data_IF_826622142436
#
_entry.id   IF_826622142436
#
_cell.length_a   1.000
_cell.length_b   1.000
_cell.length_c   1.000
_cell.angle_alpha   90.00
_cell.angle_beta   90.00
_cell.angle_gamma   90.00
#
_symmetry.space_group_name_H-M   'P 1'
#
loop_
_entity.id
_entity.type
_entity.pdbx_description
1 polymer ?
#
# COMPACT_ATOMS: atom_id res chain seq x y z
N UNK A 1 -14.57 -25.14 -53.70
CA UNK A 1 -13.74 -25.81 -54.34
C UNK A 1 -12.65 -25.75 -53.09
N UNK A 2 -12.17 -25.99 -51.92
CA UNK A 2 -11.84 -27.30 -51.85
C UNK A 2 -10.63 -26.99 -50.73
N UNK A 3 -10.79 -27.19 -48.98
CA UNK A 3 -9.49 -27.37 -47.79
C UNK A 3 -9.04 -28.07 -48.37
N UNK A 4 -7.60 -27.59 -47.87
CA UNK A 4 -6.70 -28.57 -47.55
C UNK A 4 -6.43 -28.21 -46.47
N UNK A 5 -6.10 -29.14 -45.66
CA UNK A 5 -5.39 -29.48 -43.90
C UNK A 5 -3.96 -29.90 -44.19
N UNK A 6 -3.54 -29.76 -43.05
CA UNK A 6 -2.21 -30.91 -42.45
C UNK A 6 -0.78 -29.82 -42.17
N UNK A 7 -0.43 -29.80 -41.06
CA UNK A 7 -0.05 -30.93 -39.86
C UNK A 7 0.86 -30.38 -39.06
N UNK A 8 0.64 -31.33 -37.65
CA UNK A 8 1.42 -31.57 -36.68
C UNK A 8 3.06 -31.65 -36.90
N UNK A 9 3.43 -30.95 -35.46
CA UNK A 9 5.07 -31.48 -35.21
C UNK A 9 4.67 -32.05 -33.98
N UNK A 10 5.53 -33.74 -34.09
CA UNK A 10 6.16 -34.33 -32.81
C UNK A 10 6.49 -33.69 -32.41
N UNK A 11 6.43 -34.49 -30.75
CA UNK A 11 7.40 -34.75 -29.68
C UNK A 11 7.72 -35.87 -29.36
N UNK A 12 9.17 -35.87 -30.08
CA UNK A 12 9.93 -37.39 -29.29
C UNK A 12 10.78 -36.54 -28.18
N UNK A 13 10.35 -37.46 -27.42
CA UNK A 13 10.99 -37.78 -26.10
C UNK A 13 11.88 -38.81 -26.21
N UNK A 14 13.38 -38.39 -25.31
CA UNK A 14 14.50 -39.13 -25.76
C UNK A 14 15.11 -39.30 -24.37
N UNK A 15 15.12 -40.24 -23.75
CA UNK A 15 15.69 -40.34 -22.22
C UNK A 15 17.02 -40.22 -21.81
N UNK A 16 17.37 -40.04 -20.67
CA UNK A 16 18.93 -40.34 -19.87
C UNK A 16 19.77 -39.60 -20.17
N UNK A 17 19.64 -38.92 -18.62
CA UNK A 17 21.23 -38.05 -18.41
C UNK A 17 21.38 -37.56 -16.87
N UNK A 18 21.62 -38.46 -15.82
CA UNK A 18 22.20 -37.38 -14.64
C UNK A 18 23.20 -36.42 -14.93
N UNK A 19 23.27 -35.06 -15.18
CA UNK A 19 24.78 -34.19 -14.56
C UNK A 19 24.07 -33.30 -13.51
N UNK A 20 24.62 -33.40 -12.39
CA UNK A 20 25.09 -32.63 -11.46
C UNK A 20 25.99 -31.20 -12.10
N UNK A 21 25.44 -30.70 -12.04
CA UNK A 21 26.14 -28.91 -12.61
C UNK A 21 25.53 -27.30 -12.14
N UNK A 22 26.07 -26.83 -10.73
CA UNK A 22 25.85 -25.80 -10.82
C UNK A 22 25.94 -24.66 -11.81
N UNK A 23 25.00 -23.83 -12.27
CA UNK A 23 25.05 -23.03 -13.18
C UNK A 23 23.83 -21.40 -13.23
N UNK A 24 24.28 -20.69 -12.76
CA UNK A 24 23.77 -19.50 -12.57
C UNK A 24 22.66 -19.54 -13.99
N UNK A 25 21.39 -19.00 -13.55
CA UNK A 25 20.54 -19.08 -15.16
C UNK A 25 20.71 -18.01 -15.18
N UNK A 26 21.33 -17.18 -16.48
CA UNK A 26 21.25 -16.44 -17.32
C UNK A 26 20.10 -16.61 -18.23
N UNK A 27 18.90 -16.28 -18.50
CA UNK A 27 18.62 -16.71 -19.54
C UNK A 27 18.54 -16.04 -20.85
N UNK A 28 19.18 -16.41 -21.69
CA UNK A 28 19.43 -16.22 -23.05
C UNK A 28 18.60 -16.19 -24.20
N UNK A 29 17.73 -15.30 -24.18
CA UNK A 29 16.51 -15.14 -25.35
C UNK A 29 17.46 -15.21 -26.57
N UNK A 30 17.27 -16.22 -27.39
CA UNK A 30 18.12 -15.96 -28.62
C UNK A 30 17.10 -16.23 -29.89
N UNK A 31 16.68 -14.72 -30.11
CA UNK A 31 15.89 -14.52 -31.60
C UNK A 31 16.68 -14.57 -32.73
N UNK A 32 16.68 -15.99 -33.36
CA UNK A 32 17.56 -16.06 -34.88
C UNK A 32 16.72 -15.27 -35.93
N UNK A 33 17.11 -13.84 -36.28
CA UNK A 33 16.84 -13.57 -37.76
C UNK A 33 17.51 -14.00 -38.91
N UNK A 34 17.08 -13.88 -39.78
CA UNK A 34 17.94 -14.10 -41.08
C UNK A 34 19.16 -13.02 -41.66
N UNK A 35 19.84 -13.21 -41.97
CA UNK A 35 21.08 -12.24 -42.62
C UNK A 35 21.24 -11.21 -42.81
N UNK A 36 22.36 -10.69 -43.09
CA UNK A 36 23.34 -9.80 -43.58
C UNK A 36 23.06 -8.40 -42.96
N UNK A 37 24.65 -8.35 -42.07
CA UNK A 37 25.25 -7.04 -42.20
C UNK A 37 24.72 -5.39 -41.84
N UNK A 38 24.92 -5.34 -40.73
CA UNK A 38 25.70 -4.24 -40.71
C UNK A 38 26.00 -3.32 -39.18
N UNK A 39 27.18 -3.13 -39.16
CA UNK A 39 27.71 -2.71 -37.98
C UNK A 39 27.51 -1.65 -37.38
N UNK A 40 26.42 -1.68 -35.96
CA UNK A 40 26.71 -0.99 -35.10
C UNK A 40 26.73 -1.39 -33.71
N UNK A 41 27.65 -1.71 -32.79
CA UNK A 41 27.80 -1.70 -31.37
C UNK A 41 26.72 -1.62 -30.68
N UNK A 42 25.09 -1.89 -30.26
CA UNK A 42 24.63 -1.20 -29.19
C UNK A 42 25.32 -1.91 -28.04
N UNK A 43 25.94 -0.71 -27.61
CA UNK A 43 26.54 -0.69 -26.30
C UNK A 43 25.34 -0.75 -25.49
N UNK A 44 25.18 -2.02 -25.11
CA UNK A 44 24.27 -2.10 -23.77
C UNK A 44 24.48 -1.13 -22.60
N UNK A 45 24.02 -0.21 -22.38
CA UNK A 45 24.17 0.80 -21.39
C UNK A 45 23.56 0.12 -20.10
N UNK A 46 24.30 -0.78 -19.66
CA UNK A 46 24.07 -1.28 -18.23
C UNK A 46 23.53 -0.30 -17.13
N UNK A 47 22.18 0.36 -17.14
CA UNK A 47 21.58 1.02 -16.39
C UNK A 47 21.43 0.70 -15.10
N UNK A 48 22.37 0.45 -14.18
CA UNK A 48 22.91 0.04 -12.87
C UNK A 48 21.55 0.94 -12.11
N UNK A 49 20.78 -0.11 -12.13
CA UNK A 49 19.17 0.48 -11.20
C UNK A 49 19.91 0.43 -9.72
N UNK A 50 20.16 2.01 -9.24
CA UNK A 50 20.59 2.40 -7.95
C UNK A 50 19.30 2.05 -6.81
N UNK A 51 18.88 0.75 -6.60
CA UNK A 51 18.05 0.51 -5.63
C UNK A 51 18.30 0.87 -4.37
N UNK A 52 18.34 2.03 -3.82
CA UNK A 52 18.49 2.52 -2.91
C UNK A 52 16.94 2.36 -2.29
N UNK A 53 17.13 0.75 -1.61
CA UNK A 53 15.96 -0.08 -0.74
C UNK A 53 16.21 0.33 0.81
N UNK A 54 16.00 1.48 1.37
CA UNK A 54 15.25 2.08 2.52
C UNK A 54 13.49 1.59 2.72
N UNK A 55 13.65 0.50 2.71
CA UNK A 55 12.17 0.07 3.07
C UNK A 55 11.29 0.38 4.21
N UNK A 56 10.74 1.91 4.14
CA UNK A 56 9.45 1.91 4.83
C UNK A 56 8.55 0.84 6.08
N UNK A 57 9.03 0.86 6.99
CA UNK A 57 8.12 0.13 7.94
C UNK A 57 6.45 0.20 8.27
N UNK A 58 5.68 -0.61 7.81
CA UNK A 58 4.31 0.25 7.70
C UNK A 58 3.29 -0.45 8.80
N UNK A 59 2.69 0.21 9.93
CA UNK A 59 1.72 -0.25 10.98
C UNK A 59 0.39 -0.47 10.39
N UNK A 60 -0.64 -1.32 10.25
CA UNK A 60 -1.80 -1.58 9.88
C UNK A 60 -2.79 -1.56 10.81
N UNK A 61 -3.17 -0.33 11.51
CA UNK A 61 -4.05 -0.64 12.71
C UNK A 61 -5.44 -0.86 12.04
N UNK A 62 -6.28 -2.08 12.69
CA UNK A 62 -7.46 -2.19 12.03
C UNK A 62 -7.59 -3.10 10.40
N UNK A 63 -6.83 -4.11 10.37
CA UNK A 63 -6.49 -4.55 9.39
C UNK A 63 -7.55 -5.90 8.49
N UNK A 64 -8.18 -6.07 9.68
CA UNK A 64 -9.52 -6.81 9.40
C UNK A 64 -10.75 -6.30 8.95
N UNK A 65 -10.71 -4.81 9.11
CA UNK A 65 -11.91 -4.05 7.96
C UNK A 65 -11.62 -3.94 6.28
N UNK A 66 -12.50 -3.98 5.49
CA UNK A 66 -12.46 -3.53 4.51
C UNK A 66 -10.83 -2.32 3.72
N UNK A 67 -11.16 -0.89 4.45
CA UNK A 67 -9.85 -0.41 4.37
C UNK A 67 -8.44 -1.06 4.70
N UNK A 68 -8.40 -1.78 5.62
CA UNK A 68 -7.49 -2.28 6.15
C UNK A 68 -6.73 -3.51 5.46
N UNK A 69 -7.63 -3.96 4.96
CA UNK A 69 -7.50 -5.08 3.57
C UNK A 69 -7.00 -4.72 2.25
N UNK A 70 -7.92 -3.26 2.07
CA UNK A 70 -7.02 -2.54 0.68
C UNK A 70 -6.04 -1.87 1.00
N UNK A 71 -5.46 -1.31 2.01
CA UNK A 71 -4.34 -1.15 2.63
C UNK A 71 -3.18 -2.55 2.30
N UNK A 72 -3.64 -3.31 3.33
CA UNK A 72 -3.24 -4.37 2.76
C UNK A 72 -2.27 -5.04 1.25
N UNK A 73 -3.38 -5.24 0.69
CA UNK A 73 -3.45 -5.34 -0.92
C UNK A 73 -2.56 -4.38 -2.01
N UNK A 74 -2.66 -2.89 -1.18
CA UNK A 74 -2.05 -2.12 -1.90
C UNK A 74 -0.12 -2.30 -1.49
N UNK A 75 0.17 -2.26 -0.04
CA UNK A 75 1.33 -2.10 0.15
C UNK A 75 1.79 -3.47 -0.23
N UNK A 76 1.67 -4.79 -0.14
CA UNK A 76 1.97 -5.72 -0.19
C UNK A 76 2.90 -5.98 -1.56
N UNK A 77 2.48 -5.08 -2.79
CA UNK A 77 3.66 -5.30 -3.50
C UNK A 77 4.15 -3.80 -3.59
N UNK A 78 4.05 -2.66 -2.67
CA UNK A 78 4.84 -1.66 -2.93
C UNK A 78 6.09 -1.65 -2.95
N UNK A 79 6.81 -0.89 -3.96
CA UNK A 79 8.48 -1.31 -3.45
C UNK A 79 9.33 -0.34 -2.53
N UNK A 80 8.82 0.35 -1.70
CA UNK A 80 9.46 0.74 -0.78
C UNK A 80 8.62 0.50 0.49
N UNK A 81 7.62 -0.19 0.68
CA UNK A 81 6.62 -0.22 1.88
C UNK A 81 6.63 -1.55 2.15
N UNK A 82 6.76 -1.70 3.76
CA UNK A 82 6.62 -2.91 3.97
C UNK A 82 6.04 -3.05 5.51
N UNK A 83 4.56 -3.62 5.17
CA UNK A 83 3.71 -3.80 6.33
C UNK A 83 4.61 -4.90 7.63
N UNK A 84 5.29 -4.42 8.76
CA UNK A 84 5.35 -4.72 9.81
C UNK A 84 4.72 -5.00 11.33
N UNK A 85 3.78 -4.35 11.42
CA UNK A 85 2.35 -4.74 12.28
C UNK A 85 0.97 -4.56 11.32
N UNK A 86 0.51 -6.06 11.79
CA UNK A 86 -0.51 -5.34 11.85
C UNK A 86 -2.13 -5.77 13.00
N UNK A 87 -2.94 -4.93 13.02
CA UNK A 87 -3.62 -5.23 14.51
C UNK A 87 -4.89 -5.15 14.28
N UNK A 88 -6.13 -5.80 14.76
CA UNK A 88 -7.69 -6.32 15.04
C UNK A 88 -7.28 -6.47 16.29
N UNK A 89 -9.15 -6.08 16.64
CA UNK A 89 -9.53 -6.11 17.71
C UNK A 89 -10.38 -7.50 17.89
N UNK A 90 -11.60 -8.42 16.81
CA UNK A 90 -12.12 -9.99 17.28
C UNK A 90 -11.59 -10.87 16.91
N UNK A 91 -10.40 -10.71 15.68
CA UNK A 91 -9.11 -11.06 15.26
C UNK A 91 -8.15 -11.15 15.59
N UNK A 92 -7.79 -10.55 16.55
CA UNK A 92 -6.28 -10.65 17.11
C UNK A 92 -5.97 -12.13 17.50
N UNK A 93 -4.21 -13.27 16.60
CA UNK A 93 -4.25 -14.59 16.66
C UNK A 93 -4.58 -15.16 15.66
N UNK A 94 -5.03 -13.99 14.67
CA UNK A 94 -5.02 -14.35 12.81
C UNK A 94 -4.50 -14.32 12.19
N UNK A 95 -4.14 -15.11 10.71
CA UNK A 95 -3.55 -14.37 9.68
C UNK A 95 -4.41 -13.52 8.64
N UNK A 96 -4.14 -12.50 8.12
CA UNK A 96 -5.10 -11.62 7.14
C UNK A 96 -6.12 -12.63 6.25
N UNK A 97 -5.13 -13.78 5.72
CA UNK A 97 -5.44 -14.71 4.71
C UNK A 97 -6.69 -15.74 5.49
N UNK A 98 -6.64 -15.84 6.49
CA UNK A 98 -7.88 -16.57 7.02
C UNK A 98 -9.16 -15.41 7.53
N UNK A 99 -8.94 -14.14 7.08
CA UNK A 99 -10.62 -13.17 7.56
C UNK A 99 -10.63 -13.09 6.16
N UNK A 100 -9.71 -12.46 5.12
CA UNK A 100 -9.51 -12.38 3.44
C UNK A 100 -8.66 -13.64 2.65
N UNK A 101 -9.48 -14.37 2.25
CA UNK A 101 -9.04 -15.64 1.45
C UNK A 101 -7.67 -15.00 0.18
N UNK A 102 -8.18 -13.64 0.09
CA UNK A 102 -7.78 -13.73 -1.67
C UNK A 102 -6.11 -12.57 -1.41
N UNK A 103 -6.33 -13.02 -0.01
CA UNK A 103 -4.54 -12.34 0.54
C UNK A 103 -3.75 -13.69 1.10
N UNK A 104 -4.09 -14.27 0.66
CA UNK A 104 -3.68 -15.99 1.78
C UNK A 104 -2.41 -16.06 0.96
N UNK A 105 -1.60 -15.57 -0.30
CA UNK A 105 -0.62 -15.58 -1.02
C UNK A 105 0.58 -14.54 -0.26
N UNK A 106 0.05 -13.54 0.16
CA UNK A 106 0.88 -12.37 0.32
C UNK A 106 1.53 -12.58 2.11
N UNK A 107 3.06 -12.53 2.08
CA UNK A 107 3.62 -12.69 3.21
C UNK A 107 3.16 -11.42 4.28
N UNK A 108 2.41 -11.31 5.05
CA UNK A 108 1.82 -10.37 6.12
C UNK A 108 2.19 -11.25 7.37
N UNK A 109 2.57 -10.01 8.33
CA UNK A 109 2.31 -10.77 9.56
C UNK A 109 1.38 -11.25 9.84
N UNK A 110 0.63 -11.74 11.11
CA UNK A 110 -0.26 -12.30 11.86
C UNK A 110 -0.29 -11.20 12.74
N UNK A 111 -2.22 -10.96 12.71
CA UNK A 111 -2.81 -9.76 13.03
C UNK A 111 -2.47 -9.99 14.59
N UNK A 112 -2.22 -8.52 15.93
CA UNK A 112 -2.45 -8.62 17.01
C UNK A 112 -3.03 -7.93 17.62
N UNK A 113 -3.41 -7.91 18.85
CA UNK A 113 -4.39 -6.60 19.51
C UNK A 113 -3.92 -5.30 19.66
N UNK A 114 -4.47 -4.48 19.25
CA UNK A 114 -3.66 -3.27 19.29
C UNK A 114 -2.87 -2.89 20.76
N UNK A 115 -3.17 -3.42 21.83
CA UNK A 115 -3.11 -3.15 23.20
C UNK A 115 -1.43 -3.80 23.24
N UNK A 116 -1.15 -5.17 22.69
CA UNK A 116 -0.04 -5.54 22.48
C UNK A 116 0.87 -5.59 21.23
N UNK A 117 0.16 -4.14 20.65
CA UNK A 117 1.45 -4.14 19.56
C UNK A 117 2.63 -3.07 19.65
N UNK A 118 3.90 -3.71 19.34
CA UNK A 118 4.69 -3.24 19.51
C UNK A 118 5.17 -1.99 18.20
N UNK A 119 5.47 -0.91 18.52
CA UNK A 119 6.04 0.30 17.32
C UNK A 119 7.52 0.73 17.17
N UNK A 120 8.50 -0.34 17.74
CA UNK A 120 9.80 -0.03 17.91
C UNK A 120 10.57 -0.47 16.64
N UNK A 121 9.41 -0.97 15.50
CA UNK A 121 9.70 -1.01 14.57
C UNK A 121 8.98 -0.58 13.57
N UNK A 122 8.31 0.49 13.36
CA UNK A 122 7.41 0.96 12.67
C UNK A 122 7.93 2.52 12.59
N UNK A 123 7.70 3.02 11.04
CA UNK A 123 8.15 4.09 10.79
C UNK A 123 6.93 5.00 10.69
N UNK A 124 5.65 4.41 9.74
CA UNK A 124 4.05 5.33 10.03
C UNK A 124 3.09 4.08 10.19
N UNK A 125 2.19 4.78 9.92
CA UNK A 125 1.13 3.42 9.94
C UNK A 125 -0.52 4.03 9.46
N UNK A 126 -1.34 3.64 9.26
CA UNK A 126 -2.55 3.45 8.46
C UNK A 126 -3.61 3.53 9.83
N UNK A 127 -4.53 4.28 10.27
CA UNK A 127 -5.29 3.52 10.85
C UNK A 127 -6.83 3.39 10.63
N UNK A 128 -7.38 2.66 10.48
CA UNK A 128 -8.47 2.05 9.61
C UNK A 128 -9.32 1.31 10.74
N UNK A 129 -9.67 2.47 11.96
CA UNK A 129 -10.40 1.67 13.18
C UNK A 129 -11.56 3.00 13.09
N UNK A 130 -12.81 1.88 13.21
CA UNK A 130 -13.93 2.86 13.69
C UNK A 130 -13.70 4.05 14.24
N UNK A 131 -15.05 4.90 13.38
CA UNK A 131 -15.39 6.25 14.44
C UNK A 131 -14.97 6.57 15.57
N UNK A 132 -14.53 7.41 16.49
CA UNK A 132 -14.49 7.71 18.03
C UNK A 132 -13.13 6.80 18.57
N UNK A 133 -12.91 5.92 18.26
CA UNK A 133 -11.69 4.78 18.48
C UNK A 133 -10.52 5.38 18.49
N UNK A 134 -10.48 5.75 16.82
CA UNK A 134 -8.59 6.63 16.80
C UNK A 134 -8.50 7.61 17.61
N UNK A 135 -9.30 8.43 17.87
CA UNK A 135 -8.65 9.93 18.55
C UNK A 135 -7.97 9.22 19.90
N UNK A 136 -8.64 8.45 20.80
CA UNK A 136 -7.63 7.96 21.64
C UNK A 136 -6.35 7.04 21.67
N UNK A 137 -6.32 6.31 20.30
CA UNK A 137 -4.89 5.41 19.98
C UNK A 137 -4.20 6.22 19.60
N UNK A 138 -4.15 7.21 18.44
CA UNK A 138 -3.22 7.99 17.89
C UNK A 138 -3.06 8.96 18.81
N UNK A 139 -3.47 9.48 19.83
CA UNK A 139 -3.40 10.36 20.84
C UNK A 139 -2.41 9.47 21.88
N UNK A 140 -2.05 8.25 21.97
CA UNK A 140 -1.52 7.19 22.84
C UNK A 140 0.43 6.85 21.69
N UNK A 141 -0.31 6.91 20.30
CA UNK A 141 0.90 6.56 19.25
C UNK A 141 2.49 7.30 19.81
N UNK A 142 3.53 6.97 19.63
CA UNK A 142 4.81 7.72 19.19
C UNK A 142 4.43 8.65 18.71
N UNK A 143 5.52 9.41 19.36
CA UNK A 143 5.34 10.99 18.32
C UNK A 143 5.88 11.18 17.17
N UNK A 144 7.18 10.00 17.13
CA UNK A 144 8.18 9.78 15.77
C UNK A 144 7.52 9.53 14.76
N UNK A 145 6.08 8.60 14.50
CA UNK A 145 5.38 7.93 13.66
C UNK A 145 4.59 9.13 12.39
N UNK A 146 4.75 8.69 11.50
CA UNK A 146 3.61 9.10 10.56
C UNK A 146 2.80 8.92 10.88
N UNK A 147 1.73 9.70 10.41
CA UNK A 147 0.15 8.43 10.53
C UNK A 147 -0.88 9.11 9.48
N UNK A 148 -1.22 8.23 9.08
CA UNK A 148 -2.62 8.54 8.11
C UNK A 148 -3.83 7.71 8.61
N UNK A 149 -4.59 8.57 8.86
CA UNK A 149 -5.82 8.46 9.85
C UNK A 149 -7.14 8.08 9.08
N UNK A 150 -7.72 7.32 7.97
CA UNK A 150 -8.73 6.96 7.12
C UNK A 150 -9.99 6.71 7.77
N UNK A 151 -9.90 7.43 9.45
CA UNK A 151 -10.94 7.59 10.21
C UNK A 151 -11.55 9.01 9.40
N UNK A 152 -12.82 9.37 10.55
CA UNK A 152 -13.40 10.63 10.01
C UNK A 152 -13.03 12.06 11.43
N UNK A 153 -12.12 10.98 12.44
CA UNK A 153 -11.95 11.33 13.93
C UNK A 153 -11.22 12.89 13.99
N UNK A 154 -10.27 13.09 12.62
CA UNK A 154 -9.34 14.48 12.58
C UNK A 154 -9.96 15.19 11.17
N UNK A 155 -10.90 15.09 10.26
CA UNK A 155 -11.21 15.80 9.47
C UNK A 155 -11.65 17.26 9.40
N UNK A 156 -12.75 17.51 10.38
CA UNK A 156 -12.98 18.44 10.78
C UNK A 156 -11.97 19.31 11.48
N UNK A 157 -11.59 20.79 11.17
CA UNK A 157 -10.98 21.77 11.83
C UNK A 157 -11.32 22.02 13.31
N UNK A 158 -12.49 22.57 13.05
CA UNK A 158 -13.81 22.80 13.96
C UNK A 158 -14.11 21.90 14.99
N UNK A 159 -14.42 21.96 16.32
CA UNK A 159 -13.97 20.63 17.50
C UNK A 159 -15.64 20.66 17.54
N UNK A 160 -16.13 22.21 17.64
CA UNK A 160 -17.57 21.82 17.74
C UNK A 160 -18.62 21.56 16.92
N UNK A 161 -18.27 21.97 15.19
CA UNK A 161 -18.62 21.13 14.16
C UNK A 161 -18.21 19.11 14.54
N UNK A 162 -17.44 18.51 15.31
CA UNK A 162 -17.33 18.12 14.96
C UNK A 162 -18.29 17.18 16.38
N UNK A 163 -18.27 18.16 17.72
CA UNK A 163 -19.29 17.30 18.19
C UNK A 163 -20.96 17.51 17.71
N UNK A 164 -21.08 18.36 16.91
CA UNK A 164 -22.65 18.56 16.34
C UNK A 164 -22.64 17.38 15.28
N UNK A 165 -21.86 17.10 14.42
CA UNK A 165 -22.11 16.02 13.94
C UNK A 165 -21.78 14.79 14.09
N UNK A 166 -20.97 14.41 15.00
CA UNK A 166 -20.23 12.93 15.62
C UNK A 166 -21.28 12.65 16.90
N UNK A 167 -21.83 13.25 17.65
CA UNK A 167 -22.23 13.25 19.04
C UNK A 167 -22.49 13.33 19.98
N UNK A 168 -20.43 13.74 19.86
CA UNK A 168 -19.77 13.45 21.49
C UNK A 168 -18.35 14.52 21.43
N UNK A 169 -17.83 15.02 22.39
CA UNK A 169 -16.74 15.36 22.51
C UNK A 169 -15.72 15.22 21.98
N UNK A 170 -14.76 16.11 21.25
CA UNK A 170 -13.13 15.49 20.59
C UNK A 170 -12.37 15.35 21.79
N UNK A 171 -11.78 13.84 21.64
CA UNK A 171 -10.92 13.29 22.69
C UNK A 171 -9.26 14.28 22.29
N UNK A 172 -8.91 14.24 21.68
CA UNK A 172 -7.92 14.62 21.43
C UNK A 172 -7.89 16.34 20.20
N UNK A 173 -8.02 17.24 21.09
CA UNK A 173 -8.02 18.32 20.82
C UNK A 173 -6.72 18.91 20.06
N UNK A 174 -5.88 19.07 20.88
CA UNK A 174 -4.37 19.42 20.41
C UNK A 174 -3.94 18.95 19.08
N UNK A 175 -4.64 17.50 19.06
CA UNK A 175 -3.78 16.70 18.07
C UNK A 175 -4.74 17.41 16.61
N UNK A 176 -5.84 17.57 16.74
CA UNK A 176 -6.54 18.37 15.67
C UNK A 176 -6.63 19.66 15.36
N UNK A 177 -5.58 20.60 15.69
CA UNK A 177 -4.26 21.39 15.46
C UNK A 177 -2.98 20.98 14.65
N UNK A 178 -3.15 19.85 14.54
CA UNK A 178 -1.78 19.36 12.99
C UNK A 178 -2.40 18.64 12.16
N UNK A 179 -3.57 17.97 12.51
CA UNK A 179 -4.07 17.49 11.67
C UNK A 179 -4.23 18.01 10.07
N UNK A 180 -3.76 17.47 9.15
CA UNK A 180 -3.97 18.07 8.35
C UNK A 180 -4.72 16.81 7.11
N UNK A 181 -5.84 17.78 6.27
CA UNK A 181 -6.66 17.10 5.58
C UNK A 181 -5.84 16.82 3.94
N UNK A 182 -6.18 15.35 4.07
CA UNK A 182 -5.71 14.90 3.10
C UNK A 182 -5.61 14.58 1.44
N UNK A 183 -6.66 15.58 1.18
CA UNK A 183 -6.91 15.65 -0.38
C UNK A 183 -5.53 16.37 -1.42
N UNK A 184 -4.84 15.13 -1.58
CA UNK A 184 -3.39 15.51 -1.93
C UNK A 184 -3.40 16.34 -3.57
N UNK A 185 -4.32 16.68 -3.91
CA UNK A 185 -4.08 17.33 -5.02
C UNK A 185 -4.07 19.06 -4.57
N UNK A 186 -4.85 19.59 -3.30
CA UNK A 186 -5.34 20.68 -2.87
C UNK A 186 -4.19 21.01 -1.80
N UNK A 187 -3.75 20.30 -1.22
CA UNK A 187 -2.90 20.20 -0.10
C UNK A 187 -1.53 19.63 -0.14
N UNK A 188 -1.13 18.66 -1.06
CA UNK A 188 -0.05 18.24 -1.21
C UNK A 188 1.57 18.58 -0.34
N UNK A 189 1.82 20.46 -0.81
CA UNK A 189 2.91 20.55 0.58
C UNK A 189 2.34 20.86 2.00
N UNK A 190 1.43 20.65 2.31
CA UNK A 190 1.05 20.78 3.72
C UNK A 190 1.45 19.22 3.85
N UNK A 191 0.39 18.59 3.39
CA UNK A 191 0.76 16.95 3.77
C UNK A 191 1.96 16.61 3.66
N UNK A 192 3.08 16.51 2.79
CA UNK A 192 4.65 16.77 2.62
C UNK A 192 5.28 16.50 3.91
N UNK A 193 5.00 17.79 4.90
CA UNK A 193 5.18 18.48 6.05
C UNK A 193 4.22 17.41 7.12
N UNK A 194 3.07 17.12 7.53
CA UNK A 194 2.51 16.70 7.83
C UNK A 194 3.37 15.64 8.70
N UNK A 195 2.59 15.07 10.06
CA UNK A 195 2.91 14.32 11.00
C UNK A 195 1.69 13.07 11.09
N UNK A 196 0.28 14.13 11.30
CA UNK A 196 -1.06 13.50 10.95
C UNK A 196 -1.65 13.70 10.08
N UNK A 197 -2.04 12.88 9.33
CA UNK A 197 -2.93 13.27 8.02
C UNK A 197 -4.22 12.81 7.58
N UNK A 198 -5.55 13.38 8.07
CA UNK A 198 -6.51 12.67 8.07
C UNK A 198 -7.08 12.65 6.43
N UNK A 199 -6.94 11.54 6.41
CA UNK A 199 -7.23 10.89 5.09
C UNK A 199 -9.12 11.09 4.78
N UNK A 200 -9.45 11.81 3.45
CA UNK A 200 -11.23 12.21 3.24
C UNK A 200 -11.72 11.06 3.20
N UNK A 201 -13.00 11.76 3.30
CA UNK A 201 -14.21 10.63 3.14
C UNK A 201 -14.04 10.42 1.18
N UNK A 202 -14.91 9.10 1.02
CA UNK A 202 -14.77 9.01 -0.80
C UNK A 202 -15.73 9.93 -1.50
N UNK A 203 -16.65 9.96 -0.44
CA UNK A 203 -17.97 11.33 -0.87
C UNK A 203 -17.38 12.62 -0.78
N UNK A 204 -16.72 13.00 0.01
CA UNK A 204 -16.04 14.65 -0.12
C UNK A 204 -14.86 14.56 -1.12
N UNK A 205 -14.22 13.51 -1.41
CA UNK A 205 -13.58 13.26 -2.47
C UNK A 205 -13.89 13.20 -3.47
N UNK A 206 -15.17 12.70 -4.15
CA UNK A 206 -15.23 13.18 -5.66
C UNK A 206 -16.34 14.22 -5.89
N UNK A 207 -16.19 14.86 -4.69
CA UNK A 207 -17.36 16.13 -4.91
C UNK A 207 -16.29 17.22 -4.69
N UNK A 208 -15.02 17.23 -4.14
CA UNK A 208 -14.17 18.60 -3.84
C UNK A 208 -13.32 18.50 -4.85
N UNK A 209 -12.96 17.34 -5.48
CA UNK A 209 -11.94 17.70 -6.42
C UNK A 209 -12.50 18.10 -8.01
N UNK A 210 -14.02 18.35 -8.24
CA UNK A 210 -14.30 19.45 -9.96
C UNK A 210 -14.86 20.53 -8.75
N UNK A 211 -15.25 20.36 -7.76
CA UNK A 211 -15.77 21.91 -7.48
C UNK A 211 -14.40 22.18 -6.65
N UNK A 212 -13.44 22.24 -6.08
CA UNK A 212 -12.52 23.09 -5.52
C UNK A 212 -12.03 24.28 -6.78
N UNK A 213 -11.33 23.89 -7.92
CA UNK A 213 -11.16 24.50 -9.09
C UNK A 213 -12.10 25.32 -9.87
N UNK A 214 -12.72 25.13 -9.66
CA UNK A 214 -14.04 26.36 -9.70
C UNK A 214 -14.05 27.25 -8.83
N UNK A 215 -14.46 27.15 -7.83
CA UNK A 215 -14.54 27.80 -6.80
C UNK A 215 -13.69 28.71 -6.48
N UNK A 216 -11.83 28.39 -6.98
CA UNK A 216 -10.58 29.10 -6.87
C UNK A 216 -10.18 30.29 -8.15
N UNK A 217 -11.22 29.80 -9.20
CA UNK A 217 -11.07 30.31 -10.31
C UNK A 217 -12.32 31.72 -10.55
N UNK A 218 -12.91 32.09 -9.53
CA UNK A 218 -13.97 33.16 -9.23
C UNK A 218 -13.21 33.96 -7.98
#
# INVERSE_FOLDING_TARGET
>A
MTSTTLGSVSVDIGLLGKYKGTRSKTNRYCVRSPSASLSQALEVISVKEKKSTETIRIGVLGASGYTGAEIARLLANHPHFTITLMTADRKAGQSIGSVFPHLITQDLPDMVAIKDADFSNVDAVFCCLPHGTTQEIIKGLPKELKIVDLSADFRLHNIEEYEEWYGRPHKAPELQKEAIYGLTEIYREKIRKARLVANPGCYPTSIQLPLVPLLRVT
#
